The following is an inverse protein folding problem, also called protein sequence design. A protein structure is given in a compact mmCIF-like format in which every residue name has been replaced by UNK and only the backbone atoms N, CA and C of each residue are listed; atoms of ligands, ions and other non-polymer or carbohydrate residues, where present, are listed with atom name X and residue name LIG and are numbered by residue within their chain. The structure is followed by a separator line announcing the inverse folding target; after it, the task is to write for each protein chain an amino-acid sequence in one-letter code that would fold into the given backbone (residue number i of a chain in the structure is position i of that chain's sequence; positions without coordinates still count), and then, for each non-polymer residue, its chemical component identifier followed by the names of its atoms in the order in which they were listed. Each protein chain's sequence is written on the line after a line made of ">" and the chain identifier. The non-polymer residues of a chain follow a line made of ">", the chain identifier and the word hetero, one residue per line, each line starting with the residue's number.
data_IF_608117525183
#
_entry.id   IF_608117525183
#
_cell.length_a   1.000
_cell.length_b   1.000
_cell.length_c   1.000
_cell.angle_alpha   90.00
_cell.angle_beta   90.00
_cell.angle_gamma   90.00
#
_symmetry.space_group_name_H-M   'P 1'
#
loop_
_entity.id
_entity.type
_entity.pdbx_description
1 polymer ?
#
# COMPACT_ATOMS: atom_id res chain seq x y z
N UNK A 1 -17.37 10.98 -12.78
CA UNK A 1 -16.64 11.59 -11.87
C UNK A 1 -15.67 11.08 -11.45
N UNK A 2 -14.25 11.24 -11.01
CA UNK A 2 -12.70 10.47 -10.72
C UNK A 2 -13.08 10.81 -8.97
N UNK A 3 -13.49 9.99 -8.20
CA UNK A 3 -13.36 9.59 -6.90
C UNK A 3 -11.74 9.85 -6.30
N UNK A 4 -11.20 10.77 -5.63
CA UNK A 4 -10.72 10.81 -4.57
C UNK A 4 -10.11 9.87 -3.87
N UNK A 5 -9.33 9.03 -4.29
CA UNK A 5 -8.79 8.16 -3.04
C UNK A 5 -7.40 8.75 -2.20
N UNK A 6 -7.53 8.47 -0.82
CA UNK A 6 -6.85 9.07 -0.29
C UNK A 6 -6.54 7.71 1.13
N UNK A 7 -5.08 7.26 1.58
CA UNK A 7 -4.90 6.54 2.38
C UNK A 7 -4.25 7.45 3.53
N UNK A 8 -4.19 6.66 4.92
CA UNK A 8 -4.09 7.17 6.14
C UNK A 8 -2.61 6.19 6.79
N UNK A 9 -1.68 7.42 6.29
CA UNK A 9 -0.14 6.38 7.46
C UNK A 9 -0.29 6.78 8.79
N UNK A 10 0.02 5.83 9.59
CA UNK A 10 0.10 6.15 10.97
C UNK A 10 1.56 5.57 11.09
N UNK A 11 2.80 6.29 11.86
CA UNK A 11 3.91 6.09 12.60
C UNK A 11 3.98 6.59 13.58
N UNK A 12 4.33 5.44 14.61
CA UNK A 12 5.38 5.68 15.81
C UNK A 12 6.19 4.69 16.18
N UNK A 13 7.04 4.93 17.30
CA UNK A 13 7.69 4.05 18.11
C UNK A 13 6.99 3.35 18.87
N UNK A 14 7.78 2.41 18.84
CA UNK A 14 7.27 1.26 20.07
C UNK A 14 8.23 1.79 21.48
N UNK A 15 8.13 0.51 22.34
CA UNK A 15 8.66 0.61 23.48
C UNK A 15 9.97 0.66 23.60
N UNK A 16 10.94 -0.10 22.87
CA UNK A 16 11.98 0.05 22.46
C UNK A 16 12.49 0.28 21.39
N UNK A 17 11.63 1.73 20.88
CA UNK A 17 12.38 2.64 19.94
C UNK A 17 12.48 2.36 18.58
N UNK A 18 11.55 1.39 18.40
CA UNK A 18 11.55 0.61 16.70
C UNK A 18 10.41 1.21 16.01
N UNK A 19 10.92 1.45 14.96
CA UNK A 19 9.88 1.98 13.90
C UNK A 19 8.78 1.37 13.72
N UNK A 20 7.17 1.54 13.89
CA UNK A 20 6.00 0.66 13.68
C UNK A 20 5.43 2.01 12.81
N UNK A 21 4.67 1.10 11.51
CA UNK A 21 3.57 1.63 11.18
C UNK A 21 2.21 1.18 10.80
N UNK A 22 2.00 1.95 10.33
CA UNK A 22 0.18 1.02 9.57
C UNK A 22 -0.12 2.31 8.81
N UNK A 23 -0.62 1.31 7.22
CA UNK A 23 -1.00 1.70 5.46
C UNK A 23 -2.46 1.26 6.10
N UNK A 24 -3.56 2.22 6.20
CA UNK A 24 -4.87 1.82 5.75
C UNK A 24 -6.04 2.78 4.86
N UNK A 25 -6.65 2.19 4.12
CA UNK A 25 -7.91 2.95 3.12
C UNK A 25 -9.01 3.35 4.53
N UNK A 26 -9.34 4.60 3.95
CA UNK A 26 -10.79 5.09 5.58
C UNK A 26 -12.18 4.28 5.03
N UNK A 27 -11.82 4.07 3.65
CA UNK A 27 -13.32 3.99 3.08
C UNK A 27 -13.63 2.32 3.17
N UNK A 28 -12.49 1.46 3.74
CA UNK A 28 -12.52 0.01 3.46
C UNK A 28 -11.95 -0.49 5.39
N UNK A 29 -12.20 -1.60 5.44
CA UNK A 29 -11.52 -2.25 7.01
C UNK A 29 -9.98 -2.90 6.64
N UNK A 30 -9.53 -2.44 5.13
CA UNK A 30 -8.16 -3.02 4.98
C UNK A 30 -7.01 -2.19 5.65
N UNK A 31 -5.73 -2.91 6.38
CA UNK A 31 -4.79 -2.68 6.79
C UNK A 31 -3.66 -2.92 6.86
N UNK A 32 -2.49 -2.62 6.73
CA UNK A 32 -1.33 -3.23 6.42
C UNK A 32 0.22 -2.21 7.13
N UNK A 33 0.19 -3.64 8.39
CA UNK A 33 1.91 -3.05 9.37
C UNK A 33 2.86 -2.98 8.08
N UNK A 34 3.62 -1.84 8.85
CA UNK A 34 5.12 -2.49 8.28
C UNK A 34 5.76 -1.85 9.34
N UNK A 35 7.29 -1.86 9.13
CA UNK A 35 8.14 -1.88 10.37
C UNK A 35 9.01 -1.31 10.01
N UNK A 36 9.57 -1.31 8.43
CA UNK A 36 10.80 -0.62 7.91
C UNK A 36 10.42 0.66 7.14
N UNK A 37 10.65 1.67 6.58
CA UNK A 37 10.27 2.96 5.96
C UNK A 37 10.19 2.40 4.19
N UNK A 38 11.61 1.52 3.99
CA UNK A 38 11.41 0.94 2.45
C UNK A 38 9.59 0.19 2.21
N UNK A 39 9.43 -0.47 3.34
CA UNK A 39 8.25 -1.37 3.25
C UNK A 39 7.07 -0.25 2.67
N UNK A 40 7.21 0.97 3.34
CA UNK A 40 5.77 2.05 3.43
C UNK A 40 5.99 2.35 1.58
N UNK A 41 6.93 2.36 0.89
CA UNK A 41 7.62 2.50 -0.49
C UNK A 41 6.78 1.99 -1.58
N UNK A 42 6.95 0.68 -0.70
CA UNK A 42 6.55 -0.38 -1.88
C UNK A 42 4.89 -0.79 -1.59
N UNK A 43 4.04 -0.71 -0.45
CA UNK A 43 2.75 -0.65 -0.12
C UNK A 43 2.45 0.52 -0.93
N UNK A 44 2.79 1.99 -0.69
CA UNK A 44 1.99 2.73 -1.38
C UNK A 44 2.02 2.49 -2.84
N UNK A 45 3.48 2.33 -3.56
CA UNK A 45 3.55 1.54 -4.79
C UNK A 45 2.65 0.72 -5.44
N UNK A 46 2.14 -0.28 -4.66
CA UNK A 46 1.27 -1.45 -4.46
C UNK A 46 -0.33 -0.61 -4.80
N UNK A 47 -0.67 -0.22 -3.95
CA UNK A 47 -1.73 0.61 -3.82
C UNK A 47 -1.84 2.12 -4.96
N UNK A 48 -1.09 2.44 -5.77
CA UNK A 48 -1.20 3.64 -6.83
C UNK A 48 -0.94 3.35 -8.14
N UNK A 49 0.12 2.61 -8.26
CA UNK A 49 0.99 2.11 -9.33
C UNK A 49 0.42 0.34 -9.88
N UNK A 50 -0.26 -0.17 -9.64
CA UNK A 50 -1.30 -1.75 -10.50
C UNK A 50 -2.37 -0.93 -10.66
N UNK A 51 -1.85 -0.99 -12.33
CA UNK A 51 -2.86 -1.77 -13.36
C UNK A 51 -2.48 -3.23 -13.24
N UNK A 52 -3.51 -3.91 -12.95
CA UNK A 52 -3.38 -5.36 -13.21
C UNK A 52 -3.84 -5.50 -14.80
N UNK A 53 -2.72 -5.40 -15.22
CA UNK A 53 -3.01 -6.15 -16.36
C UNK A 53 -3.47 -7.54 -16.03
N UNK A 54 -4.58 -7.88 -17.31
CA UNK A 54 -4.83 -9.43 -16.98
C UNK A 54 -3.70 -10.38 -17.68
N UNK A 55 -3.34 -11.94 -17.27
CA UNK A 55 -2.39 -12.67 -17.73
C UNK A 55 -2.40 -12.96 -18.69
N UNK A 56 -1.58 -12.54 -19.75
CA UNK A 56 -1.28 -13.09 -21.06
C UNK A 56 -2.32 -13.43 -22.13
N UNK A 57 -2.74 -13.18 -23.28
CA UNK A 57 -2.69 -13.40 -24.69
C UNK A 57 -1.65 -13.38 -25.05
N UNK A 58 -0.72 -14.57 -25.12
CA UNK A 58 0.66 -14.74 -26.60
C UNK A 58 -0.27 -15.50 -27.47
N UNK A 59 -0.47 -14.20 -28.38
CA UNK A 59 -0.80 -14.92 -29.38
C UNK A 59 0.62 -15.45 -30.54
N UNK A 60 0.98 -16.28 -30.62
CA UNK A 60 1.79 -16.80 -31.75
C UNK A 60 0.91 -17.15 -32.67
N UNK A 61 1.94 -16.19 -33.38
CA UNK A 61 2.04 -15.43 -35.59
C UNK A 61 3.34 -15.77 -35.36
#
# INVERSE_FOLDING_TARGET
>A
MRQRRALVVRIWLDEDGRLQGQLSDPMSDWKRPFAQPDELWTLLHACFHTPQSPPNTETNS
#
